data_IF_513410958450
#
_entry.id   IF_513410958450
#
_cell.length_a   1.000
_cell.length_b   1.000
_cell.length_c   1.000
_cell.angle_alpha   90.00
_cell.angle_beta   90.00
_cell.angle_gamma   90.00
#
_symmetry.space_group_name_H-M   'P 1'
#
loop_
_entity.id
_entity.type
_entity.pdbx_description
1 polymer ?
#
# COMPACT_ATOMS: atom_id res chain seq x y z
N UNK A 1 18.09 -0.13 5.97
CA UNK A 1 16.92 1.02 5.30
C UNK A 1 16.09 -0.08 4.88
N UNK A 2 14.98 0.49 5.10
CA UNK A 2 13.51 -0.23 4.75
C UNK A 2 13.36 -0.02 3.49
N UNK A 3 12.74 -1.02 2.53
CA UNK A 3 12.39 -0.93 1.10
C UNK A 3 11.04 -1.30 1.15
N UNK A 4 10.58 0.24 -0.12
CA UNK A 4 9.20 -0.26 -0.63
C UNK A 4 9.01 -0.50 -2.27
N UNK A 5 7.69 -0.62 -2.45
CA UNK A 5 7.41 -0.78 -3.56
C UNK A 5 6.43 0.48 -4.05
N UNK A 6 6.03 1.18 -4.87
CA UNK A 6 5.12 2.02 -5.34
C UNK A 6 3.69 1.08 -6.30
N UNK A 7 2.81 0.83 -6.27
CA UNK A 7 2.00 0.28 -6.49
C UNK A 7 0.72 1.64 -7.54
N UNK A 8 0.95 1.76 -8.47
CA UNK A 8 -0.34 2.49 -8.86
C UNK A 8 -1.66 1.74 -9.39
N UNK A 9 -2.66 2.22 -9.34
CA UNK A 9 -4.07 1.59 -9.47
C UNK A 9 -4.43 1.89 -10.55
N UNK A 10 -5.53 0.95 -11.09
CA UNK A 10 -7.12 1.55 -11.94
C UNK A 10 -7.90 3.04 -11.45
N UNK A 11 -7.97 2.74 -10.11
CA UNK A 11 -8.45 4.05 -9.81
C UNK A 11 -8.11 5.24 -9.11
N UNK A 12 -6.51 5.64 -10.24
CA UNK A 12 -5.70 6.22 -10.00
C UNK A 12 -5.13 6.93 -8.77
N UNK A 13 -5.18 5.88 -7.54
CA UNK A 13 -4.25 5.95 -6.54
C UNK A 13 -2.90 5.78 -6.59
N UNK A 14 -2.19 5.88 -5.77
CA UNK A 14 -0.62 5.56 -5.72
C UNK A 14 -0.45 4.65 -4.20
N UNK A 15 -0.41 3.69 -4.25
CA UNK A 15 0.16 2.89 -2.39
C UNK A 15 1.50 2.67 -2.27
N UNK A 16 2.05 3.11 -1.38
CA UNK A 16 3.47 2.50 -1.03
C UNK A 16 3.22 1.71 -0.25
N UNK A 17 3.98 0.03 -0.07
CA UNK A 17 4.05 -0.82 0.06
C UNK A 17 5.05 -1.66 0.70
N UNK A 18 5.53 -1.38 1.82
CA UNK A 18 6.83 -2.03 2.40
C UNK A 18 7.11 -3.47 2.21
N UNK A 19 7.79 -3.84 1.63
CA UNK A 19 8.56 -4.83 0.73
C UNK A 19 9.70 -5.60 1.76
N UNK A 20 10.63 -5.11 2.48
CA UNK A 20 11.61 -5.27 3.38
C UNK A 20 11.92 -4.23 4.49
N UNK A 21 11.77 -4.71 5.86
CA UNK A 21 12.32 -4.75 6.99
C UNK A 21 13.74 -4.39 7.16
N UNK A 22 14.16 -3.27 7.40
CA UNK A 22 15.64 -2.55 7.67
C UNK A 22 15.65 -4.02 9.18
N UNK A 23 17.71 -4.02 9.62
CA UNK A 23 18.05 -4.61 10.68
C UNK A 23 17.13 -4.35 11.62
N UNK A 24 17.41 -3.46 12.50
CA UNK A 24 16.07 -2.86 13.48
C UNK A 24 15.01 -3.02 13.59
N UNK A 25 13.95 -2.30 12.28
CA UNK A 25 12.48 -2.82 12.23
C UNK A 25 12.07 -4.13 12.15
N UNK A 26 12.87 -4.83 11.67
CA UNK A 26 12.79 -6.84 12.68
C UNK A 26 12.89 -6.90 13.38
N UNK A 27 12.96 -6.41 14.76
CA UNK A 27 13.28 -6.27 15.72
C UNK A 27 12.82 -5.73 16.95
N UNK A 28 12.22 -4.40 16.61
CA UNK A 28 11.72 -3.72 17.17
C UNK A 28 10.28 -3.06 16.64
N UNK A 29 9.27 -3.68 16.21
CA UNK A 29 8.14 -2.65 15.56
C UNK A 29 7.62 -1.63 15.75
N UNK A 30 8.08 -0.71 16.83
CA UNK A 30 7.75 0.91 17.04
C UNK A 30 9.08 1.31 16.29
N UNK A 31 9.72 0.79 15.86
CA UNK A 31 11.11 1.30 14.83
C UNK A 31 10.61 2.30 13.81
N UNK A 32 10.85 3.77 14.27
CA UNK A 32 10.56 4.63 13.11
C UNK A 32 12.12 4.58 12.49
N UNK A 33 11.90 4.63 11.02
CA UNK A 33 13.12 3.94 9.99
C UNK A 33 13.47 5.47 9.98
N UNK A 34 13.24 6.64 10.67
CA UNK A 34 13.65 8.31 10.04
C UNK A 34 14.21 8.56 9.43
N UNK A 35 13.85 7.96 7.97
CA UNK A 35 14.32 8.84 6.81
C UNK A 35 15.19 7.80 5.63
N UNK A 36 15.53 6.81 7.31
CA UNK A 36 16.65 5.48 6.09
C UNK A 36 15.59 4.30 5.60
N UNK A 37 15.32 5.01 4.46
CA UNK A 37 14.14 4.05 2.90
C UNK A 37 14.41 4.27 1.68
N UNK A 38 14.04 3.37 1.06
CA UNK A 38 13.97 3.46 -0.57
C UNK A 38 12.92 3.01 -1.01
N UNK A 39 12.50 3.33 -1.91
CA UNK A 39 11.47 2.80 -3.29
C UNK A 39 12.37 2.03 -3.98
N UNK A 40 12.13 0.61 -4.54
CA UNK A 40 13.05 -0.21 -4.77
C UNK A 40 12.75 -0.86 -6.32
N UNK A 41 11.28 -0.08 -6.52
CA UNK A 41 10.34 -0.75 -7.81
C UNK A 41 8.96 0.06 -7.60
N UNK A 42 8.39 0.38 -8.96
CA UNK A 42 7.17 1.07 -9.18
C UNK A 42 6.59 0.39 -10.66
N UNK A 43 5.61 0.02 -10.44
CA UNK A 43 4.86 -0.49 -11.29
C UNK A 43 3.09 -0.23 -11.03
N UNK A 44 2.52 -0.76 -12.33
CA UNK A 44 0.79 -0.54 -12.64
C UNK A 44 0.37 -1.38 -12.65
N UNK A 45 -1.22 -1.98 -11.61
CA UNK A 45 -1.43 -2.64 -11.66
C UNK A 45 -3.31 -2.12 -12.14
N UNK A 46 -3.45 -1.65 -13.27
CA UNK A 46 -4.43 -0.86 -13.67
C UNK A 46 -6.08 -1.88 -13.38
N UNK A 47 -5.77 -2.97 -13.20
CA UNK A 47 -7.15 -3.79 -13.25
C UNK A 47 -7.57 -3.93 -11.87
N UNK A 48 -7.01 -3.64 -10.95
CA UNK A 48 -7.19 -3.78 -9.52
C UNK A 48 -7.95 -1.96 -8.69
N UNK A 49 -8.47 -1.90 -7.78
CA UNK A 49 -8.53 -0.91 -7.26
C UNK A 49 -7.96 -0.91 -5.32
N UNK A 50 -7.31 0.61 -5.21
CA UNK A 50 -6.61 0.36 -3.62
C UNK A 50 -7.80 -0.27 -2.93
N UNK A 51 -7.20 -0.79 -1.80
CA UNK A 51 -8.02 -1.18 -0.67
C UNK A 51 -9.13 -0.43 -0.12
N UNK A 52 -8.75 1.21 -0.28
CA UNK A 52 -10.08 2.17 -0.01
C UNK A 52 -11.31 2.28 -0.86
N UNK A 53 -11.00 2.72 -2.49
CA UNK A 53 -11.45 2.12 -3.43
C UNK A 53 -12.53 0.91 -3.23
N UNK A 54 -11.59 -0.27 -2.99
CA UNK A 54 -12.72 -1.18 -2.88
C UNK A 54 -13.39 -1.74 -1.80
N UNK A 55 -12.98 -0.85 -0.87
CA UNK A 55 -14.02 -1.32 0.72
C UNK A 55 -14.84 -0.40 0.53
N UNK A 56 -14.87 0.82 -0.49
CA UNK A 56 -16.31 1.74 -0.57
C UNK A 56 -16.94 1.32 -1.57
N UNK A 57 -16.62 0.62 -2.58
CA UNK A 57 -17.32 -0.18 -4.21
C UNK A 57 -18.17 -1.21 -3.21
N UNK A 58 -17.61 -1.97 -2.43
CA UNK A 58 -18.64 -3.17 -1.37
C UNK A 58 -19.81 -2.33 -0.76
N UNK A 59 -19.27 -1.28 -0.51
CA UNK A 59 -20.58 -1.11 0.97
C UNK A 59 -21.60 -0.12 -0.24
N UNK A 60 -21.45 0.22 -1.62
CA UNK A 60 -22.22 1.25 -1.98
C UNK A 60 -23.56 -0.16 -2.90
N UNK A 61 -22.53 -1.46 -3.28
CA UNK A 61 -23.27 -2.38 -3.67
C UNK A 61 -24.30 -3.27 -2.37
N UNK A 62 -23.65 -3.16 -1.33
CA UNK A 62 -24.63 -3.56 -0.42
C UNK A 62 -25.99 -2.17 0.35
N UNK A 63 -25.88 -0.93 -0.25
CA UNK A 63 -26.81 -0.22 0.23
C UNK A 63 -27.76 -0.12 -0.76
N UNK A 64 -27.87 -0.76 -2.07
CA UNK A 64 -29.08 -0.58 -2.88
C UNK A 64 -29.84 -2.09 -3.04
N UNK A 65 -29.38 -3.00 -2.09
CA UNK A 65 -30.02 -3.90 -1.68
C UNK A 65 -30.93 -4.27 -0.73
N UNK A 66 -31.81 -3.12 -0.54
CA UNK A 66 -32.63 -3.06 0.78
C UNK A 66 -33.74 -2.05 -0.48
#
# INVERSE_FOLDING_TARGET
>A
MCQYENIHYGCGHAVRRLIKHCHFARNDPNHQCFGAWSVKREWSNPTEYCRNCAYYARQRTFAHAR
#
